data_IF_611328828844
#
_entry.id   IF_611328828844
#
_cell.length_a   1.000
_cell.length_b   1.000
_cell.length_c   1.000
_cell.angle_alpha   90.00
_cell.angle_beta   90.00
_cell.angle_gamma   90.00
#
_symmetry.space_group_name_H-M   'P 1'
#
loop_
_entity.id
_entity.type
_entity.pdbx_description
1 polymer ?
#
# COMPACT_ATOMS: atom_id res chain seq x y z
N UNK A 1 -14.21 -47.22 43.82
CA UNK A 1 -14.29 -45.84 43.77
C UNK A 1 -12.87 -44.97 43.48
N UNK A 2 -11.97 -44.94 44.59
CA UNK A 2 -10.34 -44.24 44.46
C UNK A 2 -9.67 -44.04 42.71
N UNK A 3 -9.83 -45.75 42.40
CA UNK A 3 -8.94 -45.97 41.60
C UNK A 3 -9.06 -44.80 39.93
N UNK A 4 -10.67 -45.03 39.59
CA UNK A 4 -11.26 -44.07 38.46
C UNK A 4 -10.81 -42.42 38.79
N UNK A 5 -10.98 -42.49 39.80
CA UNK A 5 -10.60 -40.91 40.36
C UNK A 5 -9.14 -40.20 39.79
N UNK A 6 -8.47 -41.84 40.27
CA UNK A 6 -6.29 -40.98 39.48
C UNK A 6 -6.43 -41.43 38.27
N UNK A 7 -7.75 -41.86 37.44
CA UNK A 7 -7.04 -42.21 36.32
C UNK A 7 -7.85 -41.44 35.72
N UNK A 8 -9.22 -40.86 36.03
CA UNK A 8 -9.56 -39.33 35.58
C UNK A 8 -8.50 -38.27 35.82
N UNK A 9 -8.22 -38.29 36.53
CA UNK A 9 -7.18 -36.82 36.93
C UNK A 9 -6.41 -37.08 35.94
N UNK A 10 -5.46 -38.50 35.87
CA UNK A 10 -4.07 -38.17 34.85
C UNK A 10 -4.49 -38.24 33.35
N UNK A 11 -5.73 -38.43 33.10
CA UNK A 11 -6.20 -38.03 31.72
C UNK A 11 -6.50 -36.98 31.11
N UNK A 12 -7.04 -36.15 32.06
CA UNK A 12 -7.28 -34.50 32.14
C UNK A 12 -5.70 -33.82 31.87
N UNK A 13 -4.95 -34.37 33.23
CA UNK A 13 -3.49 -33.53 32.84
C UNK A 13 -2.81 -34.01 31.43
N UNK A 14 -3.35 -35.21 31.35
CA UNK A 14 -2.74 -35.40 29.79
C UNK A 14 -2.61 -34.75 28.80
N UNK A 15 -4.14 -34.44 28.11
CA UNK A 15 -4.93 -34.03 27.85
C UNK A 15 -4.42 -32.24 27.57
N UNK A 16 -4.42 -31.73 28.87
CA UNK A 16 -3.74 -30.30 28.88
C UNK A 16 -2.55 -29.85 28.80
N UNK A 17 -1.78 -31.11 29.18
CA UNK A 17 -0.14 -31.20 28.33
C UNK A 17 -0.22 -31.38 26.86
N UNK A 18 -0.76 -32.26 26.12
CA UNK A 18 -0.80 -32.53 24.83
C UNK A 18 -1.48 -31.41 24.22
N UNK A 19 -2.61 -30.52 24.68
CA UNK A 19 -2.71 -29.23 24.31
C UNK A 19 -2.03 -27.87 24.70
N UNK A 20 -1.31 -27.85 25.32
CA UNK A 20 -0.20 -26.84 25.42
C UNK A 20 0.94 -27.27 24.71
N UNK A 21 1.23 -27.98 24.60
CA UNK A 21 2.29 -28.62 23.61
C UNK A 21 2.20 -28.32 22.52
N UNK A 22 0.97 -28.53 21.89
CA UNK A 22 0.34 -28.50 20.26
C UNK A 22 0.51 -26.73 20.39
N UNK A 23 -0.17 -26.45 21.23
CA UNK A 23 -0.73 -24.98 20.89
C UNK A 23 0.74 -23.74 21.07
N UNK A 24 1.92 -24.12 21.94
CA UNK A 24 3.17 -24.03 22.06
C UNK A 24 4.11 -24.08 20.69
N UNK A 25 3.61 -25.69 19.91
CA UNK A 25 4.38 -25.75 18.50
C UNK A 25 3.81 -25.06 17.54
N UNK A 26 2.57 -25.21 17.19
CA UNK A 26 1.23 -24.18 16.29
C UNK A 26 1.92 -22.60 16.40
N UNK A 27 2.33 -22.30 17.42
CA UNK A 27 2.53 -21.13 17.80
C UNK A 27 4.11 -20.89 17.35
N UNK A 28 5.03 -21.56 17.72
CA UNK A 28 6.59 -21.64 16.97
C UNK A 28 6.73 -21.75 15.79
N UNK A 29 5.69 -22.43 15.34
CA UNK A 29 5.65 -22.78 13.38
C UNK A 29 4.95 -21.99 13.02
N UNK A 30 3.55 -21.28 13.54
CA UNK A 30 2.88 -20.12 13.07
C UNK A 30 4.11 -19.25 12.99
N UNK A 31 4.53 -18.70 13.91
CA UNK A 31 5.65 -17.60 14.18
C UNK A 31 6.99 -17.83 13.22
N UNK A 32 7.25 -18.86 13.16
CA UNK A 32 8.12 -18.91 11.93
C UNK A 32 7.91 -18.79 10.62
N UNK A 33 6.49 -18.94 10.42
CA UNK A 33 5.82 -18.90 8.97
C UNK A 33 5.74 -17.25 8.23
N UNK A 34 5.14 -16.82 9.59
CA UNK A 34 4.37 -15.22 9.45
C UNK A 34 5.79 -14.55 10.08
N UNK A 35 5.96 -13.64 9.06
CA UNK A 35 6.67 -11.99 8.95
C UNK A 35 6.16 -11.66 10.14
N UNK A 36 7.58 -11.09 11.07
CA UNK A 36 7.91 -10.15 12.24
C UNK A 36 8.16 -8.58 11.33
N UNK A 37 6.61 -7.57 11.54
CA UNK A 37 7.49 -6.36 10.45
C UNK A 37 8.43 -5.96 11.11
N UNK A 38 8.86 -6.39 11.96
CA UNK A 38 10.46 -5.61 12.25
C UNK A 38 11.71 -6.19 11.47
N UNK A 39 11.23 -6.91 11.41
CA UNK A 39 12.41 -7.90 10.94
C UNK A 39 13.09 -6.96 9.41
N UNK A 40 11.90 -7.02 8.94
CA UNK A 40 11.72 -6.19 7.71
C UNK A 40 11.77 -4.98 7.77
N UNK A 41 11.65 -4.28 9.09
CA UNK A 41 11.89 -3.11 9.02
C UNK A 41 13.46 -2.83 9.06
N UNK A 42 14.02 -3.54 9.86
CA UNK A 42 15.59 -3.60 9.87
C UNK A 42 16.49 -3.70 8.77
N UNK A 43 16.24 -5.05 7.81
CA UNK A 43 16.31 -5.11 6.54
C UNK A 43 16.48 -4.13 5.81
N UNK A 44 14.96 -3.16 5.69
CA UNK A 44 15.26 -1.38 4.93
C UNK A 44 16.11 -0.64 5.42
N UNK A 45 16.32 -0.78 6.80
CA UNK A 45 17.77 0.18 7.33
C UNK A 45 18.81 -0.06 7.21
N UNK A 46 19.25 -1.37 6.53
CA UNK A 46 20.86 -1.15 5.94
C UNK A 46 20.95 -1.34 4.83
N UNK A 47 19.93 -1.15 3.87
CA UNK A 47 20.15 -0.74 2.58
C UNK A 47 20.57 1.04 2.47
N UNK A 48 21.59 1.31 1.84
CA UNK A 48 22.68 2.57 2.29
C UNK A 48 21.66 3.62 1.70
N UNK A 49 22.52 4.99 2.14
CA UNK A 49 22.02 6.11 1.80
C UNK A 49 21.60 6.82 0.65
N UNK A 50 21.13 6.39 -0.20
CA UNK A 50 20.76 6.87 -1.83
C UNK A 50 19.01 7.43 -1.09
N UNK A 51 19.51 8.35 -2.19
CA UNK A 51 18.11 9.02 -2.64
C UNK A 51 16.78 7.89 -2.90
N UNK A 52 15.67 7.69 -2.24
CA UNK A 52 14.48 7.08 -2.66
C UNK A 52 13.70 7.61 -3.32
N UNK A 53 13.72 7.16 -4.72
CA UNK A 53 12.53 7.72 -5.69
C UNK A 53 10.84 7.51 -5.85
N UNK A 54 9.85 7.94 -5.45
CA UNK A 54 8.66 7.42 -5.44
C UNK A 54 7.84 7.91 -6.33
N UNK A 55 7.19 7.50 -7.76
CA UNK A 55 6.66 7.45 -8.57
C UNK A 55 4.90 7.71 -8.37
N UNK A 56 4.72 9.25 -9.09
CA UNK A 56 2.95 9.65 -8.61
C UNK A 56 2.37 9.20 -9.86
N UNK A 57 1.42 8.36 -10.21
CA UNK A 57 1.00 8.31 -11.28
C UNK A 57 -1.08 8.67 -11.09
N UNK A 58 -1.32 7.95 -12.12
CA UNK A 58 -2.57 8.41 -11.94
C UNK A 58 -3.62 9.24 -13.03
N UNK A 59 -5.06 9.66 -13.67
CA UNK A 59 -5.13 9.93 -14.50
C UNK A 59 -5.12 11.45 -14.44
N UNK A 60 -5.59 12.18 -15.46
CA UNK A 60 -5.49 13.99 -15.45
C UNK A 60 -6.60 14.15 -14.65
N UNK A 61 -6.56 15.62 -14.23
CA UNK A 61 -7.33 15.66 -12.94
C UNK A 61 -7.35 14.99 -12.00
N UNK A 62 -6.62 13.94 -11.58
CA UNK A 62 -6.78 12.77 -10.46
C UNK A 62 -6.08 13.91 -8.88
N UNK A 63 -5.99 14.93 -9.28
CA UNK A 63 -5.20 15.55 -8.33
C UNK A 63 -3.80 15.92 -7.87
N UNK A 64 -2.78 14.98 -8.40
CA UNK A 64 -1.58 14.49 -7.97
C UNK A 64 -0.58 15.53 -7.61
N UNK A 65 -0.37 16.96 -8.56
CA UNK A 65 0.42 17.85 -8.14
C UNK A 65 -0.64 18.90 -7.26
N UNK A 66 -1.71 18.76 -7.12
CA UNK A 66 -2.41 19.51 -5.77
C UNK A 66 -2.23 19.02 -3.69
N UNK A 67 -1.88 17.36 -4.35
CA UNK A 67 -1.69 16.28 -3.14
C UNK A 67 -0.18 16.87 -2.85
N UNK A 68 0.82 16.52 -4.35
CA UNK A 68 2.15 17.53 -3.68
C UNK A 68 2.16 18.76 -3.40
N UNK A 69 1.94 19.90 -4.08
CA UNK A 69 1.62 20.53 -3.33
C UNK A 69 1.24 21.04 -1.75
N UNK A 70 0.40 19.94 -1.58
CA UNK A 70 -0.12 19.76 0.07
C UNK A 70 1.30 19.52 1.19
N UNK A 71 2.03 18.43 0.82
CA UNK A 71 3.24 17.92 1.07
C UNK A 71 4.11 19.01 1.07
N UNK A 72 4.44 19.80 0.35
CA UNK A 72 5.36 20.55 0.21
C UNK A 72 5.29 22.16 0.89
N UNK A 73 4.05 22.54 0.71
CA UNK A 73 3.50 23.68 1.53
C UNK A 73 3.61 23.86 2.95
N UNK A 74 4.34 24.98 3.72
CA UNK A 74 4.24 25.38 4.98
C UNK A 74 2.92 25.84 5.64
N UNK A 75 2.72 26.23 7.11
CA UNK A 75 1.79 26.83 7.74
C UNK A 75 1.24 28.52 7.35
N UNK A 76 0.39 28.46 6.18
CA UNK A 76 0.47 29.91 5.74
C UNK A 76 0.35 29.84 4.32
N UNK A 77 0.77 28.91 3.47
CA UNK A 77 0.88 28.73 2.23
C UNK A 77 -0.49 28.88 1.71
N UNK A 78 -0.63 29.65 0.94
CA UNK A 78 -2.09 29.26 -0.15
C UNK A 78 -2.01 28.37 -1.79
N UNK A 79 -2.75 26.97 -0.98
CA UNK A 79 -2.57 26.16 -2.04
C UNK A 79 -3.24 26.60 -3.46
N UNK A 80 -2.55 26.83 -4.40
CA UNK A 80 -3.12 27.38 -5.33
C UNK A 80 -3.31 26.60 -6.51
N UNK A 81 -4.10 27.28 -8.06
CA UNK A 81 -4.36 26.65 -8.64
C UNK A 81 -3.61 25.87 -9.88
N UNK A 82 -3.22 24.22 -9.70
CA UNK A 82 -2.66 23.18 -10.71
C UNK A 82 -3.07 23.62 -12.00
N UNK A 83 -2.34 23.81 -13.03
CA UNK A 83 -2.60 23.30 -14.60
C UNK A 83 -1.98 22.00 -14.79
N UNK A 84 -2.90 21.53 -15.76
CA UNK A 84 -2.03 19.97 -15.61
C UNK A 84 -0.95 19.59 -16.05
N UNK A 85 -0.29 18.83 -15.96
CA UNK A 85 0.95 18.16 -16.08
C UNK A 85 1.48 17.81 -17.42
N UNK A 86 1.88 18.79 -18.15
CA UNK A 86 2.36 18.24 -19.73
C UNK A 86 3.68 17.65 -20.23
N UNK A 87 4.24 17.74 -18.81
CA UNK A 87 5.89 16.59 -18.89
C UNK A 87 5.80 15.72 -17.68
N UNK A 88 6.63 16.11 -17.01
CA UNK A 88 6.99 15.56 -15.28
C UNK A 88 7.24 16.86 -14.32
N UNK A 89 6.72 16.86 -13.40
CA UNK A 89 7.16 17.19 -12.37
C UNK A 89 7.80 16.89 -11.03
N UNK A 90 8.70 17.39 -10.11
CA UNK A 90 9.55 16.51 -9.59
C UNK A 90 10.05 17.47 -7.72
N UNK A 91 9.81 16.93 -6.91
CA UNK A 91 9.78 17.30 -5.73
C UNK A 91 10.58 16.65 -4.14
N UNK A 92 11.69 17.35 -4.27
CA UNK A 92 12.79 16.37 -3.12
C UNK A 92 12.16 16.71 -1.81
N UNK A 93 11.73 16.19 -0.82
CA UNK A 93 11.34 16.18 0.43
C UNK A 93 12.12 15.63 1.60
N UNK A 94 12.93 16.17 2.38
CA UNK A 94 14.05 16.16 3.30
C UNK A 94 13.26 15.25 4.56
N UNK A 95 13.22 13.75 4.72
CA UNK A 95 13.08 13.82 6.07
C UNK A 95 13.81 13.55 7.00
N UNK A 96 13.66 13.70 8.56
CA UNK A 96 14.49 13.10 9.66
C UNK A 96 15.60 12.43 9.52
N UNK A 97 15.37 11.47 8.36
CA UNK A 97 16.40 10.22 8.59
C UNK A 97 16.77 9.75 7.21
N UNK A 98 16.04 10.82 5.75
CA UNK A 98 16.10 10.09 4.72
C UNK A 98 15.17 11.17 3.27
N UNK A 99 16.39 11.38 2.69
CA UNK A 99 15.77 12.22 1.47
C UNK A 99 14.72 11.09 0.64
N UNK A 100 13.43 11.97 0.49
CA UNK A 100 12.20 11.04 -0.21
C UNK A 100 12.29 12.32 -2.04
N UNK A 101 12.46 11.27 -3.06
CA UNK A 101 12.23 12.28 -4.67
C UNK A 101 11.06 11.84 -4.88
N UNK A 102 9.90 12.77 -5.14
CA UNK A 102 8.80 12.45 -5.85
C UNK A 102 8.67 13.26 -7.22
N UNK A 103 8.12 11.86 -7.76
CA UNK A 103 8.73 12.31 -9.52
C UNK A 103 7.09 12.09 -10.36
N UNK A 104 6.33 13.19 -10.22
CA UNK A 104 5.00 13.13 -11.03
C UNK A 104 5.21 13.02 -12.55
N UNK A 105 4.96 12.54 -13.73
CA UNK A 105 4.55 12.31 -14.87
C UNK A 105 3.21 12.49 -15.13
N UNK A 106 2.93 13.47 -16.40
CA UNK A 106 1.57 13.94 -16.89
C UNK A 106 0.64 12.39 -16.74
N UNK A 107 -0.61 12.78 -16.90
CA UNK A 107 -1.73 11.57 -16.93
C UNK A 107 -2.81 12.05 -17.78
N UNK A 108 -2.64 12.79 -18.86
CA UNK A 108 -3.54 12.87 -20.01
C UNK A 108 -2.93 11.74 -21.14
N UNK A 109 -3.70 11.68 -21.83
CA UNK A 109 -3.50 10.07 -22.48
C UNK A 109 -2.52 9.70 -23.70
N UNK A 110 -2.14 10.89 -24.32
CA UNK A 110 -0.10 11.05 -24.82
C UNK A 110 0.68 11.06 -24.16
N UNK A 111 0.00 10.88 -22.54
CA UNK A 111 1.43 11.26 -21.51
C UNK A 111 1.36 9.82 -20.80
N UNK A 112 0.50 8.57 -20.87
CA UNK A 112 0.45 7.26 -20.02
C UNK A 112 1.50 6.27 -20.94
N UNK A 113 1.97 6.54 -22.26
CA UNK A 113 2.62 5.41 -22.81
C UNK A 113 4.01 5.55 -21.88
N UNK A 114 4.48 6.98 -21.28
CA UNK A 114 5.85 6.90 -20.84
C UNK A 114 5.78 6.05 -19.54
N UNK A 115 4.65 6.42 -18.69
CA UNK A 115 4.58 5.61 -17.71
C UNK A 115 5.19 4.54 -17.23
N UNK A 116 5.68 3.64 -18.38
CA UNK A 116 6.04 2.48 -17.99
C UNK A 116 7.81 2.50 -17.88
N UNK A 117 8.80 3.35 -18.50
CA UNK A 117 9.84 3.92 -18.25
C UNK A 117 10.34 4.20 -16.91
N UNK A 118 9.36 4.71 -16.67
CA UNK A 118 9.73 5.34 -15.18
C UNK A 118 10.11 4.26 -13.89
N UNK A 119 9.33 3.09 -13.73
CA UNK A 119 8.67 2.09 -13.29
C UNK A 119 10.34 1.42 -12.72
N UNK A 120 11.08 1.15 -14.06
CA UNK A 120 12.66 0.47 -13.63
C UNK A 120 13.37 1.10 -12.58
N UNK A 121 12.92 2.51 -12.06
CA UNK A 121 14.28 3.41 -11.27
C UNK A 121 13.24 3.54 -10.19
N UNK A 122 12.56 3.17 -9.65
CA UNK A 122 11.18 3.69 -9.00
C UNK A 122 11.72 2.93 -7.67
N UNK A 123 11.16 3.50 -6.51
CA UNK A 123 11.53 2.26 -5.07
C UNK A 123 9.75 1.94 -4.97
N UNK A 124 8.49 3.08 -4.56
CA UNK A 124 7.38 2.69 -4.62
C UNK A 124 6.90 3.58 -5.27
N UNK A 125 5.56 2.92 -5.94
CA UNK A 125 4.61 4.03 -6.66
C UNK A 125 3.18 4.56 -5.60
N UNK A 126 2.98 5.70 -5.69
CA UNK A 126 1.71 6.49 -5.42
C UNK A 126 0.67 6.50 -6.52
N UNK A 127 -0.34 5.27 -6.59
CA UNK A 127 -1.33 6.06 -7.41
C UNK A 127 -2.41 6.62 -7.14
N UNK A 128 -2.82 7.90 -7.82
CA UNK A 128 -3.92 8.57 -7.20
C UNK A 128 -5.00 8.18 -8.09
N UNK A 129 -6.32 8.43 -7.57
CA UNK A 129 -6.92 8.47 -8.03
C UNK A 129 -8.00 8.88 -7.73
N UNK A 130 -9.39 9.50 -8.53
CA UNK A 130 -10.55 10.58 -8.44
C UNK A 130 -11.74 9.58 -7.88
N UNK A 131 -11.82 9.97 -6.52
CA UNK A 131 -13.00 8.66 -6.25
C UNK A 131 -14.13 9.46 -6.60
N UNK A 132 -14.51 10.94 -6.61
CA UNK A 132 -15.35 11.61 -7.51
C UNK A 132 -15.78 11.31 -9.21
N UNK A 133 -14.61 10.99 -9.66
CA UNK A 133 -15.39 10.79 -10.90
C UNK A 133 -15.19 9.42 -11.31
N UNK A 134 -16.11 8.54 -10.60
CA UNK A 134 -16.82 7.58 -10.85
C UNK A 134 -17.12 6.71 -13.05
N UNK A 135 -16.97 7.60 -13.38
CA UNK A 135 -17.03 7.37 -15.30
C UNK A 135 -15.42 6.53 -15.42
N UNK A 136 -14.61 7.50 -14.43
CA UNK A 136 -12.88 7.20 -14.94
C UNK A 136 -12.27 6.15 -14.18
N UNK A 137 -13.17 5.62 -12.96
CA UNK A 137 -12.70 4.63 -12.24
C UNK A 137 -12.49 3.33 -12.84
N UNK A 138 -13.42 3.03 -14.02
CA UNK A 138 -12.57 1.86 -15.15
C UNK A 138 -11.66 1.97 -15.59
N UNK A 139 -11.12 2.96 -16.31
CA UNK A 139 -9.39 3.70 -16.88
C UNK A 139 -8.77 3.63 -16.08
N UNK A 140 -8.72 4.26 -14.43
CA UNK A 140 -8.01 4.08 -13.54
C UNK A 140 -7.54 2.43 -13.32
N UNK A 141 -8.41 2.01 -13.06
CA UNK A 141 -8.25 0.34 -12.34
C UNK A 141 -7.18 -0.71 -14.25
N UNK A 142 -7.49 -0.35 -15.12
CA UNK A 142 -6.94 -0.43 -16.07
C UNK A 142 -5.66 -0.65 -16.41
N UNK A 143 -5.49 1.19 -16.04
CA UNK A 143 -3.79 1.22 -16.31
C UNK A 143 -3.07 1.06 -14.66
N UNK A 144 -3.26 0.97 -13.59
CA UNK A 144 -2.42 0.90 -12.54
C UNK A 144 -2.68 -0.69 -12.87
N UNK A 145 -3.70 -1.60 -13.01
CA UNK A 145 -3.46 -3.14 -14.01
C UNK A 145 -2.53 -3.25 -14.87
N UNK A 146 -2.42 -2.00 -15.92
CA UNK A 146 -1.16 -2.55 -16.91
C UNK A 146 -0.03 -2.59 -16.11
N UNK A 147 0.47 -1.21 -15.08
CA UNK A 147 1.41 -0.73 -14.56
C UNK A 147 2.01 -2.42 -13.84
N UNK A 148 1.24 -2.83 -12.95
CA UNK A 148 1.66 -4.33 -12.14
C UNK A 148 1.63 -5.39 -13.20
N UNK A 149 1.51 -5.35 -14.51
CA UNK A 149 1.68 -6.60 -14.96
C UNK A 149 3.40 -6.64 -15.61
N UNK A 150 3.52 -5.56 -15.51
CA UNK A 150 5.00 -5.12 -15.40
C UNK A 150 6.16 -4.91 -15.15
N UNK A 151 5.67 -4.29 -13.58
CA UNK A 151 6.25 -4.44 -12.47
C UNK A 151 5.61 -4.76 -11.05
N UNK A 152 5.30 -6.18 -11.07
CA UNK A 152 4.64 -6.98 -9.65
C UNK A 152 5.12 -7.32 -8.93
N UNK A 153 6.62 -6.82 -8.34
CA UNK A 153 7.02 -6.85 -7.22
C UNK A 153 7.31 -5.52 -7.16
N UNK A 154 6.79 -4.13 -7.15
CA UNK A 154 7.07 -2.61 -6.35
C UNK A 154 5.62 -2.18 -5.61
N UNK A 155 6.11 -1.81 -4.44
CA UNK A 155 5.48 -1.42 -3.71
C UNK A 155 4.46 -0.25 -3.85
N UNK A 156 3.29 -0.76 -4.46
CA UNK A 156 1.99 0.33 -4.07
C UNK A 156 0.84 0.87 -3.75
N UNK A 157 1.02 1.99 -3.25
CA UNK A 157 0.03 3.05 -2.35
C UNK A 157 -1.15 3.41 -3.29
N UNK A 158 -1.85 3.16 -2.75
CA UNK A 158 -3.10 3.66 -3.83
C UNK A 158 -4.00 4.64 -3.12
N UNK A 159 -4.82 5.88 -3.45
CA UNK A 159 -5.21 7.45 -3.09
C UNK A 159 -6.16 7.63 -3.55
N UNK A 160 -7.42 7.56 -2.71
CA UNK A 160 -8.82 7.60 -3.30
C UNK A 160 -8.94 9.42 -2.59
N UNK A 161 -8.44 10.08 -3.80
CA UNK A 161 -8.46 11.40 -3.36
C UNK A 161 -10.11 12.57 -3.41
N UNK A 162 -10.53 13.43 -3.51
CA UNK A 162 -11.34 13.90 -3.80
C UNK A 162 -12.81 13.62 -3.47
N UNK A 163 -12.74 12.65 -2.05
CA UNK A 163 -13.65 12.16 -1.35
C UNK A 163 -14.64 13.16 -0.96
N UNK A 164 -16.48 12.62 -1.05
CA UNK A 164 -17.26 13.94 -1.45
C UNK A 164 -17.76 13.87 0.18
N UNK A 165 -16.95 14.55 1.11
CA UNK A 165 -17.40 14.73 2.50
C UNK A 165 -17.83 14.29 3.09
N UNK A 166 -17.39 13.59 4.17
CA UNK A 166 -18.61 13.22 5.65
C UNK A 166 -19.57 12.41 5.90
N UNK A 167 -19.39 11.09 5.49
CA UNK A 167 -19.84 10.02 6.22
C UNK A 167 -19.09 8.53 6.22
N UNK A 168 -18.79 8.36 7.32
CA UNK A 168 -18.25 6.66 7.60
C UNK A 168 -19.06 5.49 6.71
N UNK A 169 -19.06 5.81 5.34
CA UNK A 169 -19.82 4.87 4.84
C UNK A 169 -18.91 4.63 3.70
N UNK A 170 -18.94 2.98 3.38
CA UNK A 170 -18.36 2.63 2.05
C UNK A 170 -17.15 2.77 1.98
N UNK A 171 -16.33 2.40 2.81
CA UNK A 171 -15.19 1.45 3.04
C UNK A 171 -15.22 0.33 2.14
N UNK A 172 -16.61 -0.07 2.47
CA UNK A 172 -16.67 -1.41 1.29
C UNK A 172 -17.00 -1.71 0.08
N UNK A 173 -17.83 -0.26 -0.37
CA UNK A 173 -18.39 0.06 -1.83
C UNK A 173 -17.27 0.15 -2.74
N UNK A 174 -16.46 0.95 -1.48
CA UNK A 174 -14.82 1.04 -2.09
C UNK A 174 -14.22 0.06 -2.91
N UNK A 175 -14.50 -0.83 -2.07
CA UNK A 175 -13.65 -2.53 -2.20
C UNK A 175 -14.30 -2.88 -3.73
N UNK A 176 -16.08 -2.77 -3.39
CA UNK A 176 -16.74 -3.68 -4.74
C UNK A 176 -16.62 -3.17 -5.96
N UNK A 177 -16.14 -2.08 -5.89
CA UNK A 177 -15.68 -1.80 -7.39
C UNK A 177 -14.41 -1.63 -8.12
N UNK A 178 -13.43 -1.50 -6.87
CA UNK A 178 -11.95 -1.31 -7.19
C UNK A 178 -11.72 -2.71 -6.87
N UNK A 179 -12.30 -3.70 -6.27
CA UNK A 179 -11.77 -5.14 -6.12
C UNK A 179 -10.87 -5.79 -7.41
N UNK A 180 -9.37 -5.75 -7.19
CA UNK A 180 -8.85 -6.37 -7.61
C UNK A 180 -8.82 -7.86 -7.24
N UNK A 181 -9.44 -9.11 -8.08
CA UNK A 181 -10.23 -10.03 -7.58
C UNK A 181 -9.71 -10.99 -6.81
N UNK A 182 -9.67 -11.40 -5.59
CA UNK A 182 -8.74 -12.13 -4.76
C UNK A 182 -8.73 -13.25 -5.04
N UNK A 183 -7.69 -13.86 -5.93
CA UNK A 183 -7.59 -14.78 -6.63
C UNK A 183 -6.28 -14.80 -6.86
N UNK A 184 -5.59 -14.18 -5.79
CA UNK A 184 -4.00 -15.25 -6.14
C UNK A 184 -3.46 -15.23 -4.02
N UNK A 185 -3.71 -15.81 -3.66
CA UNK A 185 -3.36 -15.16 -1.99
C UNK A 185 -1.75 -15.72 -1.85
N UNK A 186 -0.51 -15.23 -2.29
CA UNK A 186 0.47 -15.71 -2.16
C UNK A 186 1.45 -14.25 -1.89
N UNK A 187 1.64 -12.80 -2.63
CA UNK A 187 2.45 -12.24 -2.68
C UNK A 187 2.43 -10.68 -1.82
N UNK A 188 1.07 -10.53 -1.28
CA UNK A 188 1.18 -9.67 0.46
C UNK A 188 1.15 -7.80 -0.08
N UNK A 189 1.39 -7.56 -1.64
CA UNK A 189 1.26 -6.24 -1.28
C UNK A 189 0.39 -5.48 -1.89
N UNK A 190 -0.93 -5.19 -0.94
CA UNK A 190 -1.91 -3.64 -1.29
C UNK A 190 -1.78 -3.38 0.64
N UNK A 191 -1.23 -2.30 0.51
CA UNK A 191 -1.32 -1.15 1.74
C UNK A 191 -2.54 0.31 1.16
N UNK A 192 -2.94 -0.63 1.99
CA UNK A 192 -4.74 0.88 1.71
C UNK A 192 -3.89 1.81 2.77
N UNK A 193 -4.23 3.01 2.73
CA UNK A 193 -4.50 4.18 3.23
C UNK A 193 -5.31 5.28 3.42
N UNK A 194 -6.32 5.37 4.15
CA UNK A 194 -7.59 6.28 4.07
C UNK A 194 -7.65 7.58 3.20
#
# INVERSE_FOLDING_TARGET
MVLLRHISIALTAAVAAFGSALFIALNYLYRRRIWSPEAEYYMIKEEEGGQRQVLVLGLDGAGRSSMLQGLTATDGDKRGHCRPTRGFNFISLSAPARQLDFLEIGGGEDLRMYWAEYLGKTHALVYVVDSSDRRRLPQAKAEIHRLLRLHSQLPVVVLGNKQVTLTIIWAYTVYGQISIGARNTENGNVFNLY
#
